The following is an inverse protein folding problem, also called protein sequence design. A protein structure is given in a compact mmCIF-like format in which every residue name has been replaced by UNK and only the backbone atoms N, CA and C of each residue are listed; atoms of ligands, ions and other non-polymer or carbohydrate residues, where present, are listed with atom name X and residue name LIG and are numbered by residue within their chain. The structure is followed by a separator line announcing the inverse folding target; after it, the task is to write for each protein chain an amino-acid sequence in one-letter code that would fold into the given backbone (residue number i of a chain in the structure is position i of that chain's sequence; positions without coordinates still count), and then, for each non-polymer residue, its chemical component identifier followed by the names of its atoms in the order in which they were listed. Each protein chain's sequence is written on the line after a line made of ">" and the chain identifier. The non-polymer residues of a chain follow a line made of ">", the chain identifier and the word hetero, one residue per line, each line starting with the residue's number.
data_IF_911086287977
#
_entry.id   IF_911086287977
#
_cell.length_a   1.000
_cell.length_b   1.000
_cell.length_c   1.000
_cell.angle_alpha   90.00
_cell.angle_beta   90.00
_cell.angle_gamma   90.00
#
_symmetry.space_group_name_H-M   'P 1'
#
loop_
_entity.id
_entity.type
_entity.pdbx_description
1 polymer ?
#
# COMPACT_ATOMS: atom_id res chain seq x y z
N UNK A 1 28.67 -22.25 3.75
CA UNK A 1 27.13 -21.61 3.69
C UNK A 1 27.10 -20.86 2.25
N UNK A 2 26.11 -21.27 1.00
CA UNK A 2 25.51 -20.11 0.31
C UNK A 2 25.52 -18.72 0.49
N UNK A 3 26.05 -17.83 0.38
CA UNK A 3 25.33 -16.51 0.66
C UNK A 3 23.86 -16.56 -0.04
N UNK A 4 22.93 -16.40 0.48
CA UNK A 4 21.45 -16.38 -0.02
C UNK A 4 22.03 -14.62 -0.54
N UNK A 5 22.31 -14.48 -2.02
CA UNK A 5 22.61 -13.55 -2.57
C UNK A 5 21.02 -12.98 -2.77
N UNK A 6 20.32 -12.13 -2.02
CA UNK A 6 19.01 -11.59 -1.85
C UNK A 6 19.48 -10.53 -3.48
N UNK A 7 18.13 -10.52 -4.25
CA UNK A 7 18.65 -9.25 -5.10
C UNK A 7 19.15 -8.33 -4.81
N UNK A 8 19.79 -7.43 -5.53
CA UNK A 8 20.49 -6.29 -5.08
C UNK A 8 19.39 -4.99 -5.54
N UNK A 9 19.67 -3.69 -4.39
CA UNK A 9 18.44 -2.98 -4.84
C UNK A 9 17.96 -2.33 -5.99
N UNK A 10 18.81 -1.92 -6.38
CA UNK A 10 18.77 -1.41 -8.19
C UNK A 10 18.19 -2.44 -8.73
N UNK A 11 18.21 -3.95 -8.92
CA UNK A 11 17.56 -4.49 -9.28
C UNK A 11 16.07 -4.78 -8.89
N UNK A 12 15.49 -4.12 -7.73
CA UNK A 12 14.61 -4.82 -7.20
C UNK A 12 13.83 -3.24 -7.69
N UNK A 13 14.45 -2.09 -7.41
CA UNK A 13 13.44 -0.76 -7.97
C UNK A 13 13.08 -1.21 -9.20
N UNK A 14 14.06 -1.81 -10.36
CA UNK A 14 14.03 -1.83 -11.37
C UNK A 14 12.28 -2.96 -11.79
N UNK A 15 12.75 -4.01 -10.99
CA UNK A 15 11.95 -5.25 -11.76
C UNK A 15 10.97 -5.90 -10.64
N UNK A 16 10.87 -5.70 -9.07
CA UNK A 16 10.49 -6.27 -8.80
C UNK A 16 8.75 -5.69 -8.98
N UNK A 17 7.42 -6.30 -8.59
CA UNK A 17 5.70 -6.24 -9.43
C UNK A 17 5.87 -6.18 -10.64
N UNK A 18 6.54 -6.28 -11.64
CA UNK A 18 6.80 -6.16 -12.81
C UNK A 18 7.42 -6.82 -13.94
N UNK A 19 7.17 -7.48 -14.76
CA UNK A 19 8.41 -7.85 -15.76
C UNK A 19 8.05 -7.81 -17.22
N UNK A 20 6.82 -8.01 -17.89
CA UNK A 20 5.87 -7.75 -18.59
C UNK A 20 4.56 -7.90 -18.48
N UNK A 21 3.80 -7.65 -19.26
CA UNK A 21 2.65 -7.15 -19.50
C UNK A 21 2.46 -8.81 -20.59
N UNK A 22 1.54 -9.98 -20.28
CA UNK A 22 1.02 -11.70 -20.48
C UNK A 22 0.57 -11.30 -21.60
N UNK A 23 -0.35 -10.16 -21.82
CA UNK A 23 -1.37 -10.37 -23.27
C UNK A 23 -0.41 -9.50 -24.39
N UNK A 24 0.11 -8.63 -23.88
CA UNK A 24 0.73 -7.35 -25.17
C UNK A 24 2.58 -7.91 -25.06
N UNK A 25 3.08 -8.36 -24.07
CA UNK A 25 4.55 -8.42 -23.90
C UNK A 25 5.33 -7.19 -23.70
N UNK A 26 4.47 -6.01 -23.53
CA UNK A 26 4.97 -4.59 -23.05
C UNK A 26 5.79 -4.68 -21.57
N UNK A 27 6.96 -3.90 -21.54
CA UNK A 27 8.03 -3.95 -20.49
C UNK A 27 7.37 -2.88 -19.54
N UNK A 28 6.92 -1.83 -19.94
CA UNK A 28 6.14 -0.59 -19.25
C UNK A 28 5.08 -1.33 -18.57
N UNK A 29 4.92 -0.93 -17.51
CA UNK A 29 3.64 -1.09 -16.14
C UNK A 29 2.59 -0.54 -17.03
N UNK A 30 1.64 -1.27 -17.66
CA UNK A 30 0.72 -0.47 -17.72
C UNK A 30 -0.17 0.50 -17.08
N UNK A 31 -0.47 1.67 -17.41
CA UNK A 31 -1.61 2.74 -16.39
C UNK A 31 -3.46 1.90 -16.62
N UNK A 32 -3.74 1.22 -15.59
CA UNK A 32 -5.09 1.06 -15.24
C UNK A 32 -5.83 2.43 -14.58
N UNK A 33 -6.02 3.37 -15.43
CA UNK A 33 -6.60 4.26 -15.11
C UNK A 33 -8.53 4.44 -14.85
N UNK A 34 -8.34 3.07 -15.08
CA UNK A 34 -9.83 2.86 -14.49
C UNK A 34 -10.57 2.68 -12.78
N UNK A 35 -12.14 2.86 -12.47
CA UNK A 35 -12.09 3.12 -11.55
C UNK A 35 -12.91 1.32 -11.16
N UNK A 36 -13.53 0.72 -11.95
CA UNK A 36 -14.07 -0.43 -11.67
C UNK A 36 -13.26 -1.66 -12.25
N UNK A 37 -13.76 -2.93 -11.90
CA UNK A 37 -12.99 -3.97 -13.15
C UNK A 37 -14.55 -5.09 -12.97
N UNK A 38 -14.88 -5.32 -14.16
CA UNK A 38 -15.53 -6.41 -14.58
C UNK A 38 -15.81 -7.55 -13.78
N UNK A 39 -16.69 -8.38 -12.95
CA UNK A 39 -16.39 -9.61 -12.53
C UNK A 39 -16.98 -11.08 -14.12
N UNK A 40 -16.09 -11.78 -13.78
CA UNK A 40 -16.57 -13.34 -14.64
C UNK A 40 -18.21 -13.59 -14.97
N UNK A 41 -18.45 -13.57 -13.63
CA UNK A 41 -20.07 -13.66 -13.00
C UNK A 41 -20.22 -13.45 -11.76
N UNK A 42 -21.51 -14.00 -11.24
CA UNK A 42 -21.74 -13.43 -10.09
C UNK A 42 -21.06 -14.53 -9.04
N UNK A 43 -21.03 -15.69 -9.32
CA UNK A 43 -20.16 -16.57 -7.98
C UNK A 43 -19.13 -15.91 -7.62
N UNK A 44 -17.67 -15.02 -9.13
CA UNK A 44 -16.45 -14.57 -9.05
C UNK A 44 -16.36 -13.37 -8.09
N UNK A 45 -17.78 -12.43 -7.84
CA UNK A 45 -17.73 -11.61 -7.60
C UNK A 45 -17.74 -11.80 -6.10
N UNK A 46 -18.93 -12.86 -5.46
CA UNK A 46 -18.74 -13.13 -4.16
C UNK A 46 -17.53 -14.07 -3.79
N UNK A 47 -16.83 -14.72 -4.62
CA UNK A 47 -15.60 -14.70 -4.18
C UNK A 47 -14.50 -13.79 -3.57
N UNK A 48 -13.96 -12.70 -5.04
CA UNK A 48 -13.80 -11.57 -4.41
C UNK A 48 -14.14 -10.85 -2.91
N UNK A 49 -15.28 -10.70 -2.61
CA UNK A 49 -15.83 -10.15 -1.65
C UNK A 49 -15.54 -10.23 -0.61
N UNK A 50 -15.70 -12.25 -0.36
CA UNK A 50 -15.46 -13.05 0.58
C UNK A 50 -13.67 -12.91 1.08
N UNK A 51 -12.48 -12.78 0.22
CA UNK A 51 -11.37 -13.33 0.45
C UNK A 51 -11.37 -14.75 0.40
N UNK A 52 -12.19 -15.49 -1.03
CA UNK A 52 -11.80 -16.39 -1.31
C UNK A 52 -11.13 -16.57 -2.71
N UNK A 53 -10.91 -15.13 -3.11
CA UNK A 53 -9.99 -15.43 -4.12
C UNK A 53 -9.57 -14.13 -4.43
N UNK A 54 -8.51 -13.67 -4.78
CA UNK A 54 -7.66 -12.55 -5.28
C UNK A 54 -8.23 -12.04 -6.39
N UNK A 55 -8.84 -10.84 -6.33
CA UNK A 55 -8.23 -10.42 -7.82
C UNK A 55 -9.13 -8.51 -7.57
N UNK A 56 -9.13 -7.90 -8.44
CA UNK A 56 -9.34 -6.45 -8.47
C UNK A 56 -11.02 -6.42 -8.69
N UNK A 57 -11.31 -5.45 -7.82
CA UNK A 57 -12.77 -4.70 -7.47
C UNK A 57 -13.09 -3.53 -7.70
N UNK A 58 -12.57 -2.58 -7.01
CA UNK A 58 -12.12 -1.05 -7.00
C UNK A 58 -11.34 -0.65 -6.98
N UNK A 59 -11.05 0.86 -7.56
CA UNK A 59 -9.43 1.17 -7.59
C UNK A 59 -8.72 2.02 -6.34
N UNK A 60 -10.07 2.13 -5.15
CA UNK A 60 -10.03 2.51 -3.92
C UNK A 60 -9.42 1.69 -3.28
N UNK A 61 -10.01 0.36 -3.60
CA UNK A 61 -8.97 -0.87 -2.59
C UNK A 61 -7.94 -1.49 -3.54
N UNK A 62 -8.14 -1.96 -4.61
CA UNK A 62 -7.03 -2.14 -5.09
C UNK A 62 -6.38 -1.94 -6.39
N UNK A 63 -5.60 -1.41 -7.22
CA UNK A 63 -5.31 -1.15 -8.89
C UNK A 63 -3.95 -1.90 -9.14
N UNK A 64 -4.14 -2.61 -10.75
CA UNK A 64 -2.79 -3.02 -10.57
C UNK A 64 -1.75 -2.20 -11.15
N UNK A 65 -1.74 -1.03 -11.37
CA UNK A 65 -0.56 -0.18 -11.54
C UNK A 65 -0.29 0.38 -10.43
N UNK A 66 -1.27 0.61 -9.13
CA UNK A 66 -0.48 0.54 -8.07
C UNK A 66 0.13 -0.43 -7.10
N UNK A 67 -0.20 -1.58 -7.27
CA UNK A 67 -0.12 -2.83 -6.80
C UNK A 67 1.33 -3.14 -6.88
N UNK A 68 2.03 -2.93 -8.55
CA UNK A 68 3.36 -2.84 -9.03
C UNK A 68 4.32 -2.12 -7.64
N UNK A 69 3.81 -0.24 -7.68
CA UNK A 69 4.53 0.02 -6.91
C UNK A 69 4.75 -0.62 -5.19
N UNK A 70 3.48 -1.53 -4.80
CA UNK A 70 3.21 -1.58 -3.58
C UNK A 70 4.42 -2.90 -3.46
N UNK A 71 4.26 -3.69 -4.21
CA UNK A 71 5.08 -4.96 -4.01
C UNK A 71 6.83 -4.77 -4.11
N UNK A 72 7.07 -3.34 -4.96
CA UNK A 72 8.43 -2.50 -4.97
C UNK A 72 8.79 -2.20 -3.93
N UNK A 73 7.88 -1.62 -3.24
CA UNK A 73 8.55 -0.83 -2.10
C UNK A 73 8.61 -1.65 -0.98
N UNK A 74 7.52 -3.21 -0.76
CA UNK A 74 7.84 -4.05 0.02
C UNK A 74 8.74 -4.42 0.18
N UNK A 75 9.03 -5.20 -1.29
CA UNK A 75 10.62 -6.16 -1.45
C UNK A 75 11.72 -4.87 -1.24
N UNK A 76 11.55 -3.69 -1.70
CA UNK A 76 12.66 -2.77 -1.34
C UNK A 76 12.98 -2.41 0.18
N UNK A 77 12.22 -2.11 1.25
CA UNK A 77 12.12 -2.16 2.51
C UNK A 77 12.22 -3.30 3.22
N UNK A 78 11.92 -4.96 2.91
CA UNK A 78 12.17 -5.76 3.35
C UNK A 78 10.64 -6.23 4.30
N UNK A 79 9.68 -4.95 3.66
CA UNK A 79 8.22 -5.38 4.93
C UNK A 79 7.66 -6.81 3.83
N UNK A 80 6.42 -7.51 4.67
CA UNK A 80 5.92 -8.10 4.41
C UNK A 80 4.63 -7.89 3.08
N UNK A 81 3.87 -6.48 2.62
CA UNK A 81 3.65 -5.71 2.34
C UNK A 81 3.27 -4.05 2.61
N UNK A 82 2.92 -3.25 0.85
CA UNK A 82 3.08 -2.10 1.78
C UNK A 82 1.56 -1.92 0.77
N UNK A 83 1.07 -0.06 1.44
CA UNK A 83 -0.18 0.31 0.37
C UNK A 83 0.10 1.74 0.06
N UNK A 84 -0.37 2.10 -1.10
CA UNK A 84 0.20 3.39 -1.74
C UNK A 84 -1.14 4.17 -1.65
N UNK A 85 -0.91 5.37 -0.89
CA UNK A 85 -1.88 6.24 -0.62
C UNK A 85 -1.64 7.66 -1.12
N UNK A 86 -2.81 8.55 -1.15
CA UNK A 86 -2.73 9.69 -2.12
C UNK A 86 -2.05 10.68 -1.28
N UNK A 87 -1.22 10.39 -0.22
CA UNK A 87 -0.35 11.59 0.36
C UNK A 87 0.31 10.81 1.76
N UNK A 88 1.76 11.59 1.98
CA UNK A 88 2.70 11.14 3.22
C UNK A 88 1.45 11.57 4.28
N UNK A 89 0.70 12.49 4.47
CA UNK A 89 -0.21 12.66 5.74
C UNK A 89 -1.04 11.43 6.04
N UNK A 90 -1.83 11.00 4.42
CA UNK A 90 -2.78 9.99 4.49
C UNK A 90 -1.75 8.60 5.34
N UNK A 91 -0.45 8.55 4.84
CA UNK A 91 0.26 7.21 4.97
C UNK A 91 0.03 7.35 7.00
N UNK A 92 0.84 8.33 7.49
CA UNK A 92 1.12 8.53 8.53
C UNK A 92 -0.47 9.06 9.54
N UNK A 93 -1.44 9.23 8.96
CA UNK A 93 -2.87 8.92 9.63
C UNK A 93 -3.28 7.81 9.78
N UNK A 94 -3.02 7.02 8.47
CA UNK A 94 -3.73 5.19 8.13
C UNK A 94 -2.78 4.53 9.09
N UNK A 95 -1.34 4.97 9.02
CA UNK A 95 -0.67 3.76 10.13
C UNK A 95 -1.08 3.91 11.13
N UNK A 96 -1.41 5.15 11.73
CA UNK A 96 -1.55 5.01 13.35
C UNK A 96 -2.76 4.62 13.61
N UNK A 97 -4.41 5.07 12.84
CA UNK A 97 -5.50 4.73 13.03
C UNK A 97 -6.01 3.41 12.83
N UNK A 98 -4.77 2.73 12.36
CA UNK A 98 -5.19 1.17 12.02
C UNK A 98 -4.77 0.49 13.73
N UNK A 99 -4.35 0.97 14.78
CA UNK A 99 -3.67 0.43 15.57
C UNK A 99 -3.99 1.07 16.90
N UNK A 100 -4.28 2.47 16.84
CA UNK A 100 -4.49 3.41 17.90
C UNK A 100 -5.98 3.88 17.72
N UNK A 101 -6.48 4.17 19.02
CA UNK A 101 -7.73 4.43 18.85
C UNK A 101 -8.46 5.53 20.08
N UNK A 102 -9.47 6.23 20.42
CA UNK A 102 -9.75 7.07 21.19
C UNK A 102 -9.56 6.41 22.63
N UNK A 103 -8.64 7.16 23.25
CA UNK A 103 -8.26 7.27 24.80
C UNK A 103 -6.71 6.22 24.59
N UNK A 104 -5.90 6.11 23.51
CA UNK A 104 -4.61 5.22 23.49
C UNK A 104 -3.89 6.55 23.17
N UNK A 105 -2.69 6.51 23.80
CA UNK A 105 -1.45 7.17 23.96
C UNK A 105 -0.24 6.61 22.66
N UNK A 106 -0.11 7.74 21.79
CA UNK A 106 1.55 6.97 20.75
C UNK A 106 2.08 8.08 21.60
N UNK A 107 3.76 7.41 21.11
CA UNK A 107 4.78 8.08 21.93
C UNK A 107 5.37 8.68 20.48
N UNK A 108 6.01 10.03 20.44
CA UNK A 108 6.58 10.45 18.87
C UNK A 108 8.01 11.11 19.37
N UNK A 109 8.88 11.22 18.20
CA UNK A 109 10.18 12.20 18.76
C UNK A 109 9.68 13.61 18.28
N UNK A 110 10.22 14.90 19.11
CA UNK A 110 10.35 15.81 19.20
C UNK A 110 10.33 16.37 17.63
N UNK A 111 11.33 15.78 16.72
CA UNK A 111 11.78 16.09 15.73
C UNK A 111 11.05 15.68 14.42
N UNK A 112 9.88 15.90 14.36
CA UNK A 112 9.42 15.96 13.26
C UNK A 112 9.27 16.72 11.94
N UNK A 113 8.53 16.06 11.11
CA UNK A 113 7.89 17.22 9.57
C UNK A 113 6.38 18.08 10.58
N UNK A 114 6.86 19.50 10.39
CA UNK A 114 5.72 20.26 11.05
C UNK A 114 4.24 19.98 10.50
N UNK A 115 3.77 19.19 9.54
CA UNK A 115 2.98 18.64 8.93
C UNK A 115 2.20 17.83 9.77
N UNK A 116 3.18 16.38 10.18
CA UNK A 116 3.15 15.71 11.18
C UNK A 116 2.79 16.07 12.23
N UNK A 117 3.50 16.97 12.81
CA UNK A 117 3.64 17.27 14.37
C UNK A 117 2.15 18.18 14.19
N UNK A 118 1.75 18.51 13.27
CA UNK A 118 0.27 19.29 13.06
C UNK A 118 -1.15 18.48 13.10
N UNK A 119 -0.56 17.21 12.57
CA UNK A 119 -1.82 15.95 12.52
C UNK A 119 -1.32 15.01 14.23
N UNK A 120 -0.77 15.20 14.77
CA UNK A 120 -0.36 14.57 15.63
C UNK A 120 -0.95 15.38 16.83
N UNK A 121 -0.92 16.79 17.48
CA UNK A 121 -1.15 17.76 18.12
C UNK A 121 -2.56 17.94 18.41
N UNK A 122 -3.05 18.21 16.76
CA UNK A 122 -4.23 18.87 16.33
C UNK A 122 -5.48 17.57 15.71
N UNK A 123 -5.00 17.00 14.61
CA UNK A 123 -5.81 16.15 14.19
C UNK A 123 -6.08 14.97 15.20
N UNK A 124 -5.45 14.00 15.06
CA UNK A 124 -5.15 12.82 16.12
C UNK A 124 -6.18 12.93 17.83
N UNK A 125 -5.75 14.94 18.29
CA UNK A 125 -6.24 14.81 19.45
C UNK A 125 -7.95 14.78 19.54
N UNK A 126 -8.56 15.37 18.09
CA UNK A 126 -10.18 15.13 18.17
C UNK A 126 -10.34 13.75 17.73
N UNK A 127 -9.63 13.18 17.75
CA UNK A 127 -10.39 11.81 17.97
C UNK A 127 -10.71 11.13 19.05
N UNK A 128 -9.42 11.84 19.98
CA UNK A 128 -9.32 11.32 21.31
C UNK A 128 -7.76 10.49 21.16
N UNK A 129 -7.14 10.33 20.33
CA UNK A 129 -5.76 9.64 20.74
C UNK A 129 -4.50 10.84 20.86
N UNK A 130 -3.93 10.78 22.07
CA UNK A 130 -3.09 11.32 22.50
C UNK A 130 -1.84 10.71 21.95
N UNK A 131 -1.08 12.25 21.75
CA UNK A 131 0.88 11.78 20.95
C UNK A 131 1.60 12.52 21.41
#
# INVERSE_FOLDING_TARGET
>A
MSKETGQKKETIVLHAGHRKDETTNAVAVPIYQSTSYQFNDTEHAANLFALKEFGNIYSRIMNPTCAVLEERLAKLEGGAASLAVSSGQAASMMALQNIAHAGDNVLSSTDLYGGTWNLFNNALSTMGIEV
#
